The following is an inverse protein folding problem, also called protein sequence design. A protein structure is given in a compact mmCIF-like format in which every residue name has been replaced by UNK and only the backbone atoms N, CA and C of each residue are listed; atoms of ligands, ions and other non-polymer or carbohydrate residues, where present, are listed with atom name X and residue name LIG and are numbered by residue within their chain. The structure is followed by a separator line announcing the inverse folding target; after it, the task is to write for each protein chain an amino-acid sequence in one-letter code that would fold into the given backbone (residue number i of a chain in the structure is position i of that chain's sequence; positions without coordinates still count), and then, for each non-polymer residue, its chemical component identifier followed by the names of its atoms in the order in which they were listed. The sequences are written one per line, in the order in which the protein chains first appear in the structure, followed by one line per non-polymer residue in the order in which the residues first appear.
data_IF_375479575042
#
_entry.id   IF_375479575042
#
_cell.length_a   1.000
_cell.length_b   1.000
_cell.length_c   1.000
_cell.angle_alpha   90.00
_cell.angle_beta   90.00
_cell.angle_gamma   90.00
#
_symmetry.space_group_name_H-M   'P 1'
#
loop_
_entity.id
_entity.type
_entity.pdbx_description
1 polymer ?
#
# COMPACT_ATOMS: atom_id res chain seq x y z
N UNK A 1 33.61 -3.50 4.18
CA UNK A 1 33.84 -4.83 3.94
C UNK A 1 32.26 -4.82 3.86
N UNK A 2 31.99 -5.26 2.61
CA UNK A 2 30.54 -5.04 2.29
C UNK A 2 29.64 -6.95 2.71
N UNK A 3 28.92 -6.94 3.51
CA UNK A 3 28.52 -8.00 3.69
C UNK A 3 27.04 -7.48 2.58
N UNK A 4 26.88 -8.09 1.33
CA UNK A 4 25.91 -8.17 0.78
C UNK A 4 25.15 -9.49 1.19
N UNK A 5 23.85 -9.59 1.70
CA UNK A 5 23.11 -10.34 2.26
C UNK A 5 22.52 -11.41 0.82
N UNK A 6 23.07 -12.37 1.20
CA UNK A 6 22.65 -13.60 -0.17
C UNK A 6 21.09 -13.24 -0.43
N UNK A 7 20.51 -12.80 -1.30
CA UNK A 7 19.24 -13.28 -1.90
C UNK A 7 19.63 -14.72 -2.50
N UNK A 8 18.63 -15.51 -1.52
CA UNK A 8 18.51 -16.98 -2.29
C UNK A 8 17.67 -16.67 -2.91
N UNK A 9 18.37 -17.39 -4.23
CA UNK A 9 17.96 -17.53 -5.88
C UNK A 9 16.48 -18.55 -5.22
N UNK A 10 15.27 -18.31 -5.85
CA UNK A 10 14.24 -19.32 -5.30
C UNK A 10 14.08 -20.05 -6.69
N UNK A 11 14.66 -21.45 -6.95
CA UNK A 11 14.48 -22.20 -8.11
C UNK A 11 13.13 -22.28 -8.62
N UNK A 12 13.58 -21.71 -10.32
CA UNK A 12 12.48 -21.63 -10.99
C UNK A 12 11.88 -23.00 -11.50
N UNK A 13 10.59 -22.80 -10.76
CA UNK A 13 9.99 -23.71 -10.58
C UNK A 13 9.09 -24.03 -12.62
N UNK A 14 9.10 -25.93 -13.00
CA UNK A 14 8.52 -25.37 -14.52
C UNK A 14 7.25 -25.93 -14.53
N UNK A 15 6.86 -25.78 -13.48
CA UNK A 15 5.05 -26.36 -13.35
C UNK A 15 4.42 -25.25 -13.74
N UNK A 16 3.58 -24.94 -14.92
CA UNK A 16 2.64 -23.87 -15.51
C UNK A 16 1.69 -24.12 -14.32
N UNK A 17 1.86 -23.02 -14.03
CA UNK A 17 0.19 -22.57 -12.72
C UNK A 17 -1.25 -22.74 -13.58
N UNK A 18 -2.19 -23.50 -13.53
CA UNK A 18 -3.46 -23.75 -14.00
C UNK A 18 -4.75 -22.62 -13.27
N UNK A 19 -4.84 -22.34 -11.88
CA UNK A 19 -5.66 -21.68 -10.88
C UNK A 19 -4.96 -21.25 -9.38
N UNK A 20 -5.27 -20.25 -9.26
CA UNK A 20 -4.13 -19.28 -7.85
C UNK A 20 -5.69 -18.71 -7.38
N UNK A 21 -5.82 -19.06 -6.22
CA UNK A 21 -6.58 -18.56 -5.20
C UNK A 21 -6.06 -17.21 -4.67
N UNK A 22 -6.33 -15.59 -4.03
CA UNK A 22 -5.91 -14.78 -3.87
C UNK A 22 -6.80 -14.65 -2.49
N UNK A 23 -6.33 -14.38 -1.34
CA UNK A 23 -6.80 -14.03 -0.24
C UNK A 23 -6.73 -13.15 0.99
N UNK A 24 -7.47 -11.93 0.24
CA UNK A 24 -6.91 -10.35 0.81
C UNK A 24 -8.09 -9.63 0.78
N UNK A 25 -8.41 -8.90 1.61
CA UNK A 25 -9.98 -7.73 1.48
C UNK A 25 -9.85 -7.21 2.99
N UNK A 26 -10.60 -5.83 2.60
CA UNK A 26 -10.97 -5.22 3.58
C UNK A 26 -10.19 -3.59 3.44
N UNK A 27 -9.11 -3.53 3.74
CA UNK A 27 -8.52 -2.38 2.88
C UNK A 27 -7.52 -2.33 1.77
N UNK A 28 -7.76 -0.74 1.17
CA UNK A 28 -6.12 -1.22 0.05
C UNK A 28 -5.13 -2.11 0.07
N UNK A 29 -4.83 -1.88 1.47
CA UNK A 29 -3.24 -2.70 1.87
C UNK A 29 -3.12 -3.81 1.87
N UNK A 30 -4.22 -4.60 1.69
CA UNK A 30 -4.16 -6.27 1.53
C UNK A 30 -4.63 -5.78 -0.29
N UNK A 31 -5.72 -5.64 -0.28
CA UNK A 31 -6.23 -5.31 -1.79
C UNK A 31 -4.99 -4.98 -3.41
N UNK A 32 -4.31 -3.76 -2.89
CA UNK A 32 -3.22 -3.54 -3.88
C UNK A 32 -2.33 -4.58 -4.14
N UNK A 33 -1.36 -5.13 -3.45
CA UNK A 33 -0.54 -6.34 -3.44
C UNK A 33 -1.22 -7.30 -4.23
N UNK A 34 -2.55 -7.76 -3.87
CA UNK A 34 -3.12 -8.91 -4.51
C UNK A 34 -3.17 -8.57 -5.68
N UNK A 35 -4.01 -7.48 -6.47
CA UNK A 35 -4.35 -6.96 -7.53
C UNK A 35 -2.82 -7.31 -8.40
N UNK A 36 -1.70 -6.43 -7.56
CA UNK A 36 -0.42 -6.38 -8.17
C UNK A 36 0.27 -7.45 -8.75
N UNK A 37 0.23 -8.65 -7.84
CA UNK A 37 0.44 -9.94 -7.78
C UNK A 37 -0.38 -10.99 -8.97
N UNK A 38 -2.12 -10.55 -8.94
CA UNK A 38 -3.17 -11.14 -10.21
C UNK A 38 -1.98 -10.82 -11.85
N UNK A 39 -1.95 -9.27 -11.64
CA UNK A 39 -1.51 -8.58 -13.20
C UNK A 39 -0.30 -9.05 -13.43
N UNK A 40 0.62 -9.75 -12.49
CA UNK A 40 2.05 -10.02 -12.49
C UNK A 40 1.45 -11.26 -13.16
N UNK A 41 0.82 -12.77 -12.51
CA UNK A 41 0.75 -13.86 -12.94
C UNK A 41 -0.16 -14.03 -14.53
N UNK A 42 -0.95 -13.49 -14.66
CA UNK A 42 -1.66 -13.22 -15.99
C UNK A 42 -0.60 -12.37 -17.25
N UNK A 43 0.31 -11.89 -16.67
CA UNK A 43 1.04 -11.52 -17.87
C UNK A 43 1.85 -12.83 -18.05
N UNK A 44 2.69 -13.00 -17.17
CA UNK A 44 3.16 -14.70 -17.42
C UNK A 44 2.40 -15.50 -17.89
N UNK A 45 1.29 -16.02 -17.74
CA UNK A 45 0.12 -16.75 -18.64
C UNK A 45 -0.96 -15.86 -18.69
N UNK A 46 -1.07 -16.34 -19.64
CA UNK A 46 -2.60 -15.63 -19.93
C UNK A 46 -4.06 -16.40 -19.63
N UNK A 47 -3.71 -17.10 -19.51
CA UNK A 47 -4.87 -18.65 -19.50
C UNK A 47 -4.74 -19.13 -17.72
N UNK A 48 -3.82 -18.46 -17.21
CA UNK A 48 -3.96 -18.76 -15.63
C UNK A 48 -5.62 -18.57 -15.28
N UNK A 49 -6.07 -19.37 -13.94
CA UNK A 49 -6.93 -18.71 -13.69
C UNK A 49 -6.62 -18.18 -12.74
N UNK A 50 -7.23 -16.91 -12.43
CA UNK A 50 -7.33 -15.68 -10.76
C UNK A 50 -8.28 -16.24 -10.22
N UNK A 51 -8.31 -16.27 -9.39
CA UNK A 51 -10.00 -16.07 -8.24
C UNK A 51 -9.92 -15.35 -6.82
N UNK A 52 -9.99 -14.05 -6.87
CA UNK A 52 -9.86 -13.51 -5.90
C UNK A 52 -11.23 -13.90 -4.43
N UNK A 53 -10.62 -14.12 -3.03
CA UNK A 53 -11.40 -15.00 -2.00
C UNK A 53 -11.65 -13.21 -1.11
N UNK A 54 -12.59 -12.62 -0.93
CA UNK A 54 -12.87 -11.50 -0.26
C UNK A 54 -14.05 -11.84 0.74
N UNK A 55 -14.30 -10.27 0.98
CA UNK A 55 -16.16 -10.07 1.99
C UNK A 55 -16.82 -9.32 0.64
N UNK A 56 -17.85 -9.08 1.05
CA UNK A 56 -19.17 -8.39 0.31
C UNK A 56 -18.59 -6.93 0.41
N UNK A 57 -18.21 -6.19 1.47
CA UNK A 57 -18.20 -5.17 2.21
C UNK A 57 -16.93 -4.55 2.01
N UNK A 58 -15.62 -5.17 1.73
CA UNK A 58 -14.30 -4.44 1.29
C UNK A 58 -14.30 -3.74 0.07
N UNK A 59 -12.99 -3.30 -0.27
CA UNK A 59 -12.53 -2.54 -1.42
C UNK A 59 -12.44 -3.51 -2.32
N UNK A 60 -12.10 -4.81 -1.83
CA UNK A 60 -12.23 -6.03 -3.02
C UNK A 60 -13.60 -6.11 -3.96
N UNK A 61 -14.58 -5.65 -3.31
CA UNK A 61 -16.00 -5.86 -4.04
C UNK A 61 -15.62 -5.03 -5.20
N UNK A 62 -15.57 -3.85 -4.83
CA UNK A 62 -15.34 -2.54 -6.65
C UNK A 62 -13.86 -3.33 -7.20
N UNK A 63 -12.88 -3.11 -6.22
CA UNK A 63 -11.49 -3.57 -7.39
C UNK A 63 -10.83 -4.94 -8.05
N UNK A 64 -11.36 -5.64 -7.61
CA UNK A 64 -11.20 -6.77 -7.86
C UNK A 64 -12.07 -7.20 -9.36
N UNK A 65 -13.19 -6.78 -9.43
CA UNK A 65 -14.30 -6.65 -10.75
C UNK A 65 -13.54 -6.05 -12.13
N UNK A 66 -13.37 -5.06 -10.77
CA UNK A 66 -13.08 -4.16 -12.18
C UNK A 66 -11.45 -4.08 -12.77
N UNK A 67 -11.09 -5.07 -12.60
CA UNK A 67 -9.75 -5.81 -12.96
C UNK A 67 -9.88 -6.66 -13.90
N UNK A 68 -10.89 -7.26 -13.57
CA UNK A 68 -11.32 -8.33 -14.81
C UNK A 68 -11.10 -9.55 -14.28
N UNK A 69 -11.15 -9.52 -12.66
CA UNK A 69 -10.74 -10.88 -12.33
C UNK A 69 -11.96 -11.45 -11.12
N UNK A 70 -12.30 -12.90 -11.30
CA UNK A 70 -13.47 -13.54 -10.22
C UNK A 70 -12.83 -12.59 -9.01
N UNK A 71 -14.30 -12.58 -8.54
CA UNK A 71 -14.20 -12.17 -6.69
C UNK A 71 -15.41 -13.22 -5.90
N UNK A 72 -14.88 -14.18 -5.28
CA UNK A 72 -15.73 -14.75 -4.29
C UNK A 72 -15.78 -14.67 -3.12
N UNK A 73 -17.00 -14.26 -2.54
CA UNK A 73 -16.74 -13.64 -0.59
C UNK A 73 -17.40 -14.87 -0.07
N UNK A 74 -16.97 -14.60 0.96
CA UNK A 74 -17.31 -14.98 2.41
C UNK A 74 -17.50 -14.17 3.37
N UNK A 75 -18.29 -15.05 4.05
CA UNK A 75 -18.22 -14.17 5.26
C UNK A 75 -17.19 -13.66 6.58
N UNK A 76 -18.04 -12.42 6.70
CA UNK A 76 -16.63 -11.72 7.65
C UNK A 76 -16.74 -11.63 8.40
N UNK A 77 -15.51 -12.47 9.15
CA UNK A 77 -14.91 -12.91 10.03
C UNK A 77 -14.06 -11.85 11.37
N UNK A 78 -14.38 -10.99 12.22
CA UNK A 78 -13.99 -10.00 12.69
C UNK A 78 -13.59 -10.48 14.03
N UNK A 79 -12.18 -10.05 14.20
CA UNK A 79 -12.02 -10.82 15.78
C UNK A 79 -12.18 -9.54 16.80
N UNK A 80 -12.84 -9.63 17.61
CA UNK A 80 -13.13 -8.76 18.90
C UNK A 80 -12.02 -8.37 19.74
N UNK A 81 -11.49 -7.15 19.77
CA UNK A 81 -10.72 -6.63 20.34
C UNK A 81 -10.57 -6.05 21.46
N UNK A 82 -11.99 -6.32 22.08
CA UNK A 82 -12.06 -6.24 23.67
C UNK A 82 -13.23 -7.86 23.92
N UNK A 83 -13.10 -8.05 25.44
CA UNK A 83 -14.21 -9.39 25.46
C UNK A 83 -15.51 -8.74 25.34
N UNK A 84 -16.32 -9.55 24.51
CA UNK A 84 -17.55 -8.95 24.71
C UNK A 84 -18.21 -10.69 23.69
N UNK A 85 -19.57 -10.62 24.03
CA UNK A 85 -20.21 -11.70 23.68
C UNK A 85 -20.70 -11.94 22.29
N UNK A 86 -19.86 -11.40 21.25
CA UNK A 86 -19.61 -11.60 20.41
C UNK A 86 -18.48 -12.86 20.21
N UNK A 87 -17.45 -13.12 21.43
CA UNK A 87 -16.59 -14.01 21.59
C UNK A 87 -17.40 -15.48 21.34
N UNK A 88 -18.36 -15.16 21.31
CA UNK A 88 -19.07 -16.73 21.66
C UNK A 88 -19.51 -17.08 20.34
N UNK A 89 -19.98 -16.17 19.85
CA UNK A 89 -20.30 -16.32 18.34
C UNK A 89 -18.94 -16.62 16.95
N UNK A 90 -18.11 -16.48 17.71
CA UNK A 90 -16.50 -16.51 16.81
C UNK A 90 -16.40 -17.79 16.19
N UNK A 91 -16.69 -18.99 17.16
CA UNK A 91 -16.60 -20.11 16.37
C UNK A 91 -17.51 -21.31 15.18
N UNK A 92 -18.38 -20.36 15.65
CA UNK A 92 -19.62 -20.40 14.59
C UNK A 92 -19.36 -19.67 13.47
N UNK A 93 -19.09 -18.39 13.07
CA UNK A 93 -18.76 -17.67 12.32
C UNK A 93 -17.39 -17.84 11.61
N UNK A 94 -16.51 -18.13 12.18
CA UNK A 94 -15.06 -19.11 11.88
C UNK A 94 -15.33 -20.21 10.63
N UNK A 95 -16.33 -20.96 11.55
CA UNK A 95 -16.42 -22.29 10.65
C UNK A 95 -17.40 -22.41 9.60
N UNK A 96 -18.40 -20.94 9.52
CA UNK A 96 -18.99 -20.76 8.20
C UNK A 96 -17.74 -20.21 7.15
N UNK A 97 -17.13 -18.83 7.65
CA UNK A 97 -16.39 -18.67 6.88
C UNK A 97 -14.76 -19.63 6.08
N UNK A 98 -15.06 -20.39 6.85
CA UNK A 98 -14.23 -21.57 6.09
C UNK A 98 -15.11 -22.49 5.57
N UNK A 99 -16.08 -22.76 5.87
CA UNK A 99 -16.96 -23.69 4.79
C UNK A 99 -17.04 -23.07 3.58
N UNK A 100 -17.33 -21.71 3.43
CA UNK A 100 -17.28 -20.66 2.60
C UNK A 100 -16.49 -20.59 1.56
N UNK A 101 -14.77 -20.81 2.04
CA UNK A 101 -13.67 -20.70 1.33
C UNK A 101 -13.32 -22.04 1.10
N UNK A 102 -13.87 -23.09 1.62
CA UNK A 102 -13.43 -24.44 1.01
C UNK A 102 -14.37 -24.37 -0.16
N UNK A 103 -15.65 -24.18 -0.28
CA UNK A 103 -16.54 -24.12 -0.79
C UNK A 103 -16.17 -24.01 -2.60
N UNK A 104 -15.86 -22.64 -2.53
CA UNK A 104 -14.97 -21.20 -3.48
C UNK A 104 -13.84 -22.18 -4.17
N UNK A 105 -12.76 -22.82 -2.94
CA UNK A 105 -11.78 -23.85 -3.50
C UNK A 105 -12.22 -25.16 -4.61
N UNK A 106 -12.88 -25.45 -4.08
CA UNK A 106 -13.25 -26.94 -4.82
C UNK A 106 -13.93 -26.60 -5.88
N UNK A 107 -14.19 -25.41 -6.42
CA UNK A 107 -15.09 -25.02 -7.57
C UNK A 107 -14.36 -24.28 -8.21
N UNK A 108 -13.18 -23.77 -7.84
CA UNK A 108 -11.55 -23.02 -8.89
C UNK A 108 -10.71 -23.95 -8.27
N UNK A 109 -10.48 -25.23 -7.68
CA UNK A 109 -9.49 -26.15 -7.98
C UNK A 109 -7.80 -25.37 -7.91
N UNK A 110 -7.77 -24.52 -6.92
CA UNK A 110 -6.61 -23.59 -7.09
C UNK A 110 -5.04 -24.91 -6.79
N UNK A 111 -4.20 -24.18 -7.60
CA UNK A 111 -2.60 -25.18 -7.18
C UNK A 111 -1.95 -24.53 -5.85
N UNK A 112 -2.29 -23.58 -5.73
CA UNK A 112 -2.20 -22.31 -4.79
C UNK A 112 -2.66 -21.25 -3.87
N UNK A 113 -2.92 -21.32 -2.94
CA UNK A 113 -3.55 -20.00 -2.19
C UNK A 113 -2.78 -19.28 -1.73
N UNK A 114 -2.23 -17.75 -2.29
CA UNK A 114 -1.44 -16.47 -1.59
C UNK A 114 -2.49 -15.89 -0.52
N UNK A 115 -2.47 -15.60 0.30
CA UNK A 115 -2.83 -14.80 1.73
C UNK A 115 -2.22 -13.61 1.72
N UNK A 116 -2.80 -12.45 2.25
CA UNK A 116 -2.39 -11.20 1.90
C UNK A 116 -2.58 -10.56 3.13
N UNK A 117 -3.33 -11.30 4.12
CA UNK A 117 -3.87 -10.66 5.68
C UNK A 117 -5.18 -10.41 5.32
N UNK A 118 -5.74 -9.24 6.73
CA UNK A 118 -7.18 -9.32 6.82
C UNK A 118 -7.85 -9.90 7.11
N UNK A 119 -9.42 -10.31 7.17
CA UNK A 119 -10.39 -11.14 7.72
C UNK A 119 -10.55 -12.19 7.17
N UNK A 120 -10.32 -12.43 5.54
CA UNK A 120 -10.31 -13.57 4.71
C UNK A 120 -9.37 -14.22 4.54
N UNK A 121 -7.89 -13.90 5.01
CA UNK A 121 -6.85 -15.14 5.06
C UNK A 121 -6.60 -15.87 6.02
N UNK A 122 -7.36 -15.61 7.34
CA UNK A 122 -7.63 -17.06 8.12
C UNK A 122 -8.66 -18.23 7.63
N UNK A 123 -9.53 -17.85 7.29
CA UNK A 123 -10.79 -18.82 6.55
C UNK A 123 -9.89 -19.76 5.43
N UNK A 124 -8.85 -19.08 4.63
CA UNK A 124 -8.48 -19.31 3.30
C UNK A 124 -7.34 -20.25 3.55
N UNK A 125 -6.50 -19.78 4.94
CA UNK A 125 -5.57 -20.81 5.40
C UNK A 125 -6.07 -21.95 5.87
N UNK A 126 -7.18 -22.00 6.58
CA UNK A 126 -7.42 -23.37 7.48
C UNK A 126 -8.53 -24.03 6.17
N UNK A 127 -8.93 -23.60 5.39
CA UNK A 127 -9.96 -24.46 4.01
C UNK A 127 -8.10 -24.93 3.44
N UNK A 128 -7.67 -24.04 2.83
CA UNK A 128 -6.44 -24.47 1.95
C UNK A 128 -6.02 -25.94 2.90
N UNK A 129 -5.26 -25.75 4.32
CA UNK A 129 -4.68 -26.79 4.73
C UNK A 129 -5.67 -27.65 4.76
N UNK A 130 -6.88 -27.95 5.12
CA UNK A 130 -7.36 -29.07 5.35
C UNK A 130 -8.19 -29.61 3.64
N UNK A 131 -7.77 -28.83 3.07
CA UNK A 131 -7.33 -29.79 1.16
C UNK A 131 -5.93 -30.23 0.66
N UNK A 132 -5.11 -29.67 1.61
CA UNK A 132 -3.58 -29.79 2.01
C UNK A 132 -3.33 -29.10 -0.08
N UNK A 133 -3.85 -27.82 -0.16
CA UNK A 133 -3.47 -26.74 -0.84
C UNK A 133 -2.39 -26.47 -0.43
N UNK A 134 -1.14 -26.02 -1.25
CA UNK A 134 -0.05 -25.31 -0.85
C UNK A 134 -0.38 -23.84 -0.77
N UNK A 135 0.16 -23.11 0.31
CA UNK A 135 -0.25 -22.09 1.21
C UNK A 135 0.76 -20.91 1.15
N UNK A 136 0.98 -20.02 0.19
CA UNK A 136 2.14 -18.77 -0.04
C UNK A 136 1.19 -17.73 1.23
N UNK A 137 1.98 -16.79 1.84
CA UNK A 137 1.84 -16.01 3.00
C UNK A 137 2.55 -14.36 2.06
N UNK A 138 1.92 -13.61 2.20
CA UNK A 138 2.34 -11.98 1.96
C UNK A 138 2.38 -11.35 3.42
N UNK A 139 3.31 -10.86 3.85
CA UNK A 139 3.06 -9.69 4.98
C UNK A 139 3.50 -8.22 4.53
N UNK A 140 2.63 -7.44 4.38
CA UNK A 140 3.02 -6.07 3.86
C UNK A 140 3.56 -5.14 5.20
N UNK A 141 3.11 -5.21 6.14
CA UNK A 141 3.64 -4.53 6.90
C UNK A 141 4.66 -4.75 8.09
N UNK A 142 5.55 -4.08 8.65
CA UNK A 142 6.49 -4.42 9.11
C UNK A 142 6.42 -4.90 10.55
N UNK A 143 4.98 -4.72 11.56
CA UNK A 143 4.25 -5.42 11.87
C UNK A 143 3.35 -6.40 11.71
N UNK A 144 3.82 -7.68 11.74
CA UNK A 144 2.47 -8.47 11.54
C UNK A 144 1.06 -9.28 11.89
N UNK A 145 -0.14 -9.14 10.98
CA UNK A 145 -1.43 -9.36 11.65
C UNK A 145 -1.19 -10.49 12.15
N UNK A 146 -2.54 -10.76 12.78
CA UNK A 146 -3.04 -12.20 13.52
C UNK A 146 -2.81 -12.92 12.27
N UNK A 147 -3.32 -13.29 11.05
CA UNK A 147 -3.66 -14.13 10.54
C UNK A 147 -2.81 -13.91 9.55
N UNK A 148 -1.54 -13.78 9.21
CA UNK A 148 -0.42 -14.12 8.84
C UNK A 148 0.72 -14.45 9.53
N UNK A 149 0.35 -14.27 10.80
CA UNK A 149 1.08 -14.89 12.16
C UNK A 149 0.35 -16.30 12.19
N UNK A 150 -0.35 -16.72 12.29
CA UNK A 150 -1.17 -18.17 12.17
C UNK A 150 -0.76 -18.80 10.43
N UNK A 151 -1.21 -18.02 9.18
CA UNK A 151 -0.75 -18.63 7.90
C UNK A 151 1.04 -19.15 8.49
N UNK A 152 2.06 -18.35 9.08
CA UNK A 152 3.67 -18.57 8.87
C UNK A 152 3.57 -19.68 9.68
N UNK A 153 2.79 -20.35 10.57
CA UNK A 153 2.55 -21.43 11.08
C UNK A 153 2.58 -22.82 10.40
N UNK A 154 2.13 -22.54 8.86
CA UNK A 154 0.96 -23.45 8.27
C UNK A 154 2.03 -23.74 6.90
N UNK A 155 2.93 -23.07 6.79
CA UNK A 155 3.66 -22.95 5.08
C UNK A 155 5.29 -22.70 5.40
N UNK A 156 5.83 -23.13 4.82
CA UNK A 156 7.29 -22.74 4.47
C UNK A 156 7.31 -21.07 3.56
N UNK A 157 6.30 -21.15 2.59
CA UNK A 157 6.31 -20.39 1.86
C UNK A 157 5.72 -18.74 2.05
N UNK A 158 6.84 -17.98 2.91
CA UNK A 158 6.39 -16.80 3.60
C UNK A 158 7.17 -15.71 3.19
N UNK A 159 6.83 -14.81 2.50
CA UNK A 159 6.90 -13.32 1.86
C UNK A 159 6.69 -12.36 2.64
N UNK A 160 7.72 -11.22 2.89
CA UNK A 160 7.84 -10.07 3.63
C UNK A 160 8.17 -9.38 2.94
N UNK A 161 7.92 -7.88 3.29
CA UNK A 161 7.94 -6.41 2.71
C UNK A 161 8.73 -5.63 3.27
N UNK A 162 8.91 -6.09 4.80
CA UNK A 162 10.14 -5.42 5.03
C UNK A 162 11.20 -6.88 6.04
N UNK A 163 12.33 -6.14 6.21
CA UNK A 163 13.20 -7.06 6.47
C UNK A 163 13.25 -6.98 8.32
N UNK A 164 12.90 -5.98 8.78
CA UNK A 164 12.25 -6.05 10.56
C UNK A 164 10.85 -6.89 10.88
N UNK A 165 10.15 -7.30 9.47
CA UNK A 165 8.90 -8.02 9.86
C UNK A 165 9.31 -9.35 10.61
N UNK A 166 8.68 -9.65 12.00
CA UNK A 166 9.32 -11.09 12.37
C UNK A 166 8.22 -12.10 12.13
N UNK A 167 8.20 -13.06 10.98
CA UNK A 167 7.61 -14.02 10.69
C UNK A 167 8.69 -15.56 10.77
N UNK A 168 8.17 -16.54 10.84
CA UNK A 168 8.58 -18.15 10.64
C UNK A 168 8.90 -18.07 9.26
N UNK A 169 10.13 -18.48 8.74
CA UNK A 169 10.06 -18.31 7.37
C UNK A 169 10.09 -17.62 6.01
N UNK A 170 10.35 -16.44 6.84
CA UNK A 170 10.58 -14.87 6.15
C UNK A 170 11.38 -14.84 5.17
N UNK A 171 11.23 -14.62 3.69
CA UNK A 171 12.22 -14.23 3.19
C UNK A 171 11.21 -12.97 2.24
N UNK A 172 12.66 -11.90 2.94
CA UNK A 172 12.26 -10.35 2.02
C UNK A 172 12.12 -10.28 0.57
N UNK A 173 11.12 -10.11 0.42
CA UNK A 173 11.14 -10.02 -1.08
C UNK A 173 10.57 -8.46 -1.78
N UNK A 174 10.18 -7.64 -0.93
CA UNK A 174 9.39 -6.30 -1.22
C UNK A 174 7.74 -6.29 -1.14
N UNK A 175 7.62 -5.09 -1.90
CA UNK A 175 5.85 -5.23 -1.62
C UNK A 175 5.30 -5.02 -3.35
N UNK A 176 4.74 -6.12 -3.44
CA UNK A 176 3.91 -6.19 -4.71
C UNK A 176 3.95 -4.84 -5.48
N UNK A 177 3.82 -3.94 -6.17
CA UNK A 177 3.23 -2.77 -6.85
C UNK A 177 2.74 -2.71 -8.02
N UNK A 178 1.51 -2.15 -8.22
CA UNK A 178 1.30 -1.93 -9.77
C UNK A 178 2.17 -1.50 -10.68
N UNK A 179 2.34 -1.96 -11.72
CA UNK A 179 3.25 -1.94 -12.84
C UNK A 179 3.59 -0.49 -12.99
N UNK A 180 2.18 0.44 -13.54
CA UNK A 180 2.66 1.77 -13.87
C UNK A 180 3.40 2.55 -12.82
N UNK A 181 3.76 2.07 -11.42
CA UNK A 181 4.36 2.57 -10.21
C UNK A 181 5.82 1.59 -10.25
N UNK A 182 5.67 0.60 -10.49
CA UNK A 182 7.32 -0.15 -10.57
C UNK A 182 7.76 -0.13 -11.42
N UNK A 183 7.21 0.89 -12.82
CA UNK A 183 8.23 1.04 -14.16
C UNK A 183 7.96 2.67 -14.31
N UNK A 184 7.90 3.63 -13.39
CA UNK A 184 7.69 4.53 -13.30
C UNK A 184 9.24 5.13 -13.65
N UNK A 185 9.10 5.94 -14.42
CA UNK A 185 10.55 7.29 -14.73
C UNK A 185 9.70 8.94 -14.55
N UNK A 186 10.09 9.00 -12.93
CA UNK A 186 9.48 10.17 -12.84
C UNK A 186 10.02 11.31 -13.21
N UNK A 187 11.17 11.34 -14.28
CA UNK A 187 12.15 12.11 -14.31
C UNK A 187 11.28 12.69 -16.06
N UNK A 188 11.18 11.52 -16.90
CA UNK A 188 10.83 11.41 -17.67
C UNK A 188 9.04 11.33 -18.19
N UNK A 189 8.56 11.33 -16.71
CA UNK A 189 6.71 11.88 -16.65
C UNK A 189 7.04 13.37 -16.36
N UNK A 190 7.73 13.68 -15.56
CA UNK A 190 7.08 14.96 -15.02
C UNK A 190 6.13 16.07 -15.59
N UNK A 191 6.68 16.39 -17.00
CA UNK A 191 5.78 17.43 -17.90
C UNK A 191 4.36 16.77 -17.75
N UNK A 192 4.32 15.55 -18.49
CA UNK A 192 3.21 14.68 -18.23
C UNK A 192 2.17 14.89 -17.30
N UNK A 193 2.67 14.75 -16.06
CA UNK A 193 2.07 14.85 -14.35
C UNK A 193 1.41 15.88 -14.37
N UNK A 194 3.02 17.10 -14.56
CA UNK A 194 2.55 18.44 -13.95
C UNK A 194 1.18 18.90 -15.08
N UNK A 195 1.53 18.85 -16.60
CA UNK A 195 -0.35 19.09 -16.81
C UNK A 195 -1.35 18.29 -17.07
N UNK A 196 -1.38 16.99 -16.27
CA UNK A 196 -2.49 16.03 -15.69
C UNK A 196 -3.12 16.90 -14.84
N UNK A 197 -2.35 17.61 -13.72
CA UNK A 197 -3.11 18.37 -12.94
C UNK A 197 -2.81 19.84 -13.07
N UNK A 198 -2.79 20.21 -14.16
CA UNK A 198 -3.20 21.57 -14.22
C UNK A 198 -1.67 22.51 -12.89
N UNK A 199 -0.67 21.93 -13.13
CA UNK A 199 0.65 22.90 -12.21
C UNK A 199 1.59 22.97 -13.42
N UNK A 200 2.30 23.41 -12.67
CA UNK A 200 3.79 24.39 -13.44
C UNK A 200 4.97 23.83 -13.33
N UNK A 201 5.92 23.69 -14.35
CA UNK A 201 7.73 23.59 -14.33
C UNK A 201 8.29 24.20 -13.29
N UNK A 202 8.09 25.02 -13.24
CA UNK A 202 9.05 25.62 -12.40
C UNK A 202 9.40 26.12 -10.92
N UNK A 203 7.87 25.41 -10.51
CA UNK A 203 7.32 25.68 -9.09
C UNK A 203 7.74 24.25 -8.43
N UNK A 204 8.67 24.44 -6.93
CA UNK A 204 8.33 22.98 -6.51
C UNK A 204 7.21 22.12 -6.12
N UNK A 205 6.90 21.37 -6.42
CA UNK A 205 5.65 20.70 -5.90
C UNK A 205 5.37 19.63 -4.49
N UNK A 206 4.67 20.02 -3.72
CA UNK A 206 4.13 19.08 -2.91
C UNK A 206 3.05 18.71 -2.89
N UNK A 207 2.95 17.26 -2.78
CA UNK A 207 1.74 16.48 -2.93
C UNK A 207 1.41 16.13 -1.62
N UNK A 208 0.41 16.29 -0.73
CA UNK A 208 -0.01 15.86 0.60
C UNK A 208 -1.66 14.76 0.84
N UNK A 209 -1.49 13.53 0.68
CA UNK A 209 -2.04 12.73 0.68
C UNK A 209 -2.13 11.74 1.82
N UNK A 210 -3.72 11.44 2.63
CA UNK A 210 -3.95 11.25 3.73
C UNK A 210 -3.91 9.56 3.65
N UNK A 211 -4.22 9.09 2.35
CA UNK A 211 -4.69 7.76 1.82
C UNK A 211 -6.39 7.32 2.43
N UNK A 212 -6.52 6.41 2.28
CA UNK A 212 -7.83 5.68 2.49
C UNK A 212 -8.56 5.67 3.60
N UNK A 213 -8.27 5.68 4.34
CA UNK A 213 -8.94 6.25 6.19
C UNK A 213 -8.33 7.76 7.09
N UNK A 214 -7.26 8.56 6.40
CA UNK A 214 -7.25 9.18 7.56
C UNK A 214 -6.30 10.47 6.52
N UNK A 215 -7.16 11.32 6.05
CA UNK A 215 -6.45 13.07 5.72
C UNK A 215 -7.20 13.68 6.85
N UNK A 216 -7.72 13.94 7.53
CA UNK A 216 -8.89 14.88 8.16
C UNK A 216 -7.76 15.90 8.93
N UNK A 217 -6.69 15.61 9.83
CA UNK A 217 -5.85 16.59 10.39
C UNK A 217 -4.71 17.18 9.23
N UNK A 218 -3.89 15.83 8.40
CA UNK A 218 -3.76 16.26 7.39
C UNK A 218 -4.23 17.88 6.33
N UNK A 219 -5.53 17.66 5.84
CA UNK A 219 -6.21 18.33 5.56
C UNK A 219 -6.68 20.18 6.48
N UNK A 220 -6.84 19.70 7.47
CA UNK A 220 -7.07 20.76 8.67
C UNK A 220 -5.82 21.71 8.50
N UNK A 221 -4.80 21.21 8.74
CA UNK A 221 -3.13 21.51 9.18
C UNK A 221 -2.87 22.29 7.57
N UNK A 222 -2.87 22.09 6.69
CA UNK A 222 -2.56 22.07 5.20
C UNK A 222 -3.74 23.54 4.70
N UNK A 223 -4.98 23.38 5.01
CA UNK A 223 -6.08 24.28 4.72
C UNK A 223 -5.57 25.34 5.62
N UNK A 224 -5.31 25.54 6.71
CA UNK A 224 -4.72 26.79 7.09
C UNK A 224 -3.57 27.64 6.78
N UNK A 225 -2.44 27.05 5.76
CA UNK A 225 -1.51 27.47 5.01
C UNK A 225 -1.48 27.85 3.86
N UNK A 226 -2.22 27.37 2.83
CA UNK A 226 -2.26 28.01 2.03
C UNK A 226 -1.30 29.05 1.13
N UNK A 227 -2.11 30.05 1.96
CA UNK A 227 -1.16 31.46 2.03
C UNK A 227 -0.23 31.41 1.45
N UNK A 228 0.31 30.93 2.86
CA UNK A 228 2.22 30.73 3.28
C UNK A 228 2.63 29.75 2.12
N UNK A 229 1.88 28.80 1.99
CA UNK A 229 2.80 27.94 0.70
C UNK A 229 2.94 28.45 -0.52
N UNK A 230 1.67 29.01 -1.50
CA UNK A 230 2.07 29.99 -2.15
C UNK A 230 2.64 31.14 -2.08
N UNK A 231 2.97 32.05 -0.79
CA UNK A 231 3.69 32.61 -1.05
C UNK A 231 5.22 32.63 -1.21
N UNK A 232 5.78 31.46 -0.69
CA UNK A 232 6.65 30.87 -0.92
C UNK A 232 7.34 30.22 -2.01
N UNK A 233 6.31 30.27 -3.47
CA UNK A 233 6.61 29.82 -4.85
C UNK A 233 6.19 28.36 -4.44
N UNK A 234 5.56 27.76 -3.97
CA UNK A 234 5.48 25.95 -4.20
C UNK A 234 4.00 25.88 -4.23
N UNK A 235 3.75 24.96 -4.81
CA UNK A 235 2.69 24.64 -5.57
C UNK A 235 2.09 23.32 -4.94
N UNK A 236 0.71 23.00 -4.70
CA UNK A 236 0.04 21.64 -4.03
C UNK A 236 -0.70 20.91 -5.12
N UNK A 237 -0.31 19.48 -4.85
CA UNK A 237 -1.45 18.76 -4.99
C UNK A 237 -1.83 18.10 -4.10
N UNK A 238 -3.02 18.54 -3.47
CA UNK A 238 -3.77 17.93 -2.62
C UNK A 238 -4.94 16.78 -2.46
N UNK A 239 -4.57 15.66 -2.22
CA UNK A 239 -5.68 14.40 -2.31
C UNK A 239 -6.29 14.25 -0.81
N UNK A 240 -7.45 15.36 -0.65
CA UNK A 240 -7.89 15.28 0.66
C UNK A 240 -8.80 14.06 0.74
N UNK A 241 -9.12 13.25 -0.01
CA UNK A 241 -10.62 12.03 0.11
C UNK A 241 -11.82 12.26 0.20
N UNK A 242 -12.38 11.47 -0.12
CA UNK A 242 -13.93 11.42 -1.12
C UNK A 242 -14.74 12.18 0.24
N UNK A 243 -15.36 13.35 -0.22
CA UNK A 243 -16.42 13.96 1.01
C UNK A 243 -15.58 14.42 1.78
N UNK A 244 -13.90 14.99 1.48
CA UNK A 244 -13.32 15.64 2.50
C UNK A 244 -12.66 16.70 1.70
N UNK A 245 -13.39 17.16 0.60
CA UNK A 245 -13.14 18.36 -0.06
C UNK A 245 -12.77 19.82 0.47
N UNK A 246 -11.98 20.51 0.42
CA UNK A 246 -12.20 22.06 1.01
C UNK A 246 -12.07 22.96 -0.13
N UNK A 247 -12.36 24.43 -0.49
CA UNK A 247 -12.19 25.28 -1.05
C UNK A 247 -10.53 25.90 -0.48
N UNK A 248 -9.28 25.91 -1.51
CA UNK A 248 -8.22 26.75 -0.82
C UNK A 248 -8.03 28.03 -0.65
N UNK A 249 -7.85 28.90 1.01
CA UNK A 249 -7.80 30.17 0.98
C UNK A 249 -9.31 30.43 1.58
N UNK A 250 -10.76 29.10 1.98
CA UNK A 250 -11.27 29.56 2.87
C UNK A 250 -10.77 29.49 4.23
N UNK A 251 -10.94 30.06 4.90
CA UNK A 251 -10.72 30.21 6.67
C UNK A 251 -12.45 29.86 7.06
N UNK A 252 -13.50 28.59 6.71
CA UNK A 252 -14.63 28.26 7.70
C UNK A 252 -15.60 29.55 7.94
N UNK A 253 -14.88 30.96 7.11
CA UNK A 253 -16.41 32.04 7.59
C UNK A 253 -17.07 31.61 6.25
N UNK A 254 -18.34 31.58 6.04
CA UNK A 254 -19.49 32.10 5.17
C UNK A 254 -19.16 33.60 4.85
N UNK A 255 -18.33 33.82 4.03
CA UNK A 255 -18.61 35.59 3.52
C UNK A 255 -17.69 36.57 3.20
N UNK A 256 -16.16 36.02 2.98
CA UNK A 256 -15.45 36.59 2.04
C UNK A 256 -14.60 36.03 1.42
N UNK A 257 -14.93 36.35 0.16
CA UNK A 257 -14.19 36.28 -1.59
C UNK A 257 -12.88 37.39 -1.37
N UNK A 258 -11.82 36.87 -0.60
CA UNK A 258 -10.88 36.93 -0.59
C UNK A 258 -10.26 36.32 -1.55
N UNK A 259 -9.98 37.52 -2.49
CA UNK A 259 -8.84 37.56 -3.98
C UNK A 259 -7.99 36.70 -3.41
N UNK A 260 -7.88 35.31 -4.16
CA UNK A 260 -6.36 34.45 -3.68
C UNK A 260 -5.64 35.09 -4.75
N UNK A 261 -4.61 35.28 -3.38
CA UNK A 261 -3.34 36.02 -3.53
C UNK A 261 -2.77 35.41 -4.95
N UNK A 262 -1.88 36.07 -6.33
CA UNK A 262 -1.38 35.56 -6.77
C UNK A 262 -0.31 34.60 -6.55
N UNK A 263 0.01 34.02 -7.05
CA UNK A 263 0.98 32.46 -6.67
C UNK A 263 0.93 31.30 -7.46
N UNK A 264 1.67 30.25 -7.27
CA UNK A 264 1.49 28.53 -7.75
C UNK A 264 0.03 28.25 -7.46
N UNK A 265 -0.31 27.44 -8.32
CA UNK A 265 -1.37 26.46 -8.02
C UNK A 265 -1.49 25.92 -6.45
N UNK A 266 -2.87 26.12 -5.90
CA UNK A 266 -3.08 24.61 -5.00
C UNK A 266 -4.00 24.20 -5.30
N UNK A 267 -4.24 22.82 -6.35
CA UNK A 267 -5.07 21.85 -6.28
C UNK A 267 -5.88 21.03 -5.20
N UNK A 268 -7.10 20.96 -5.15
CA UNK A 268 -7.63 20.04 -4.29
C UNK A 268 -8.25 18.81 -5.18
N UNK A 269 -7.64 17.94 -5.00
CA UNK A 269 -8.87 16.60 -5.61
C UNK A 269 -9.47 15.88 -4.87
N UNK A 270 -10.33 15.54 -4.64
CA UNK A 270 -11.21 14.21 -3.25
C UNK A 270 -10.19 12.80 -3.96
N UNK A 271 -9.73 12.30 -4.81
CA UNK A 271 -9.54 11.46 -5.68
C UNK A 271 -8.58 11.40 -6.20
N UNK A 272 -7.44 10.18 -6.70
CA UNK A 272 -6.68 10.63 -7.61
C UNK A 272 -6.42 8.80 -8.27
N UNK A 273 -6.95 8.57 -9.67
CA UNK A 273 -6.79 7.26 -9.85
C UNK A 273 -5.00 7.21 -10.92
N UNK A 274 -4.58 8.32 -11.11
CA UNK A 274 -2.94 8.56 -11.73
C UNK A 274 -2.39 8.51 -10.76
N UNK A 275 -2.09 8.15 -9.73
CA UNK A 275 -1.32 8.66 -8.48
C UNK A 275 0.53 7.76 -9.25
N UNK A 276 0.61 7.51 -10.45
CA UNK A 276 1.80 7.49 -11.08
C UNK A 276 2.19 8.68 -11.46
N UNK A 277 1.30 9.35 -12.67
CA UNK A 277 1.66 11.35 -12.45
C UNK A 277 1.15 12.33 -11.40
N UNK A 278 0.72 11.90 -10.49
CA UNK A 278 1.05 12.87 -9.09
C UNK A 278 2.37 12.21 -8.49
N UNK A 279 2.87 11.00 -8.46
CA UNK A 279 4.03 10.72 -7.69
C UNK A 279 5.52 11.48 -8.71
N UNK A 280 5.16 11.12 -10.47
CA UNK A 280 5.94 11.85 -11.55
C UNK A 280 6.01 13.50 -11.58
N UNK A 281 5.25 14.01 -11.33
CA UNK A 281 4.81 15.90 -10.42
C UNK A 281 5.24 16.28 -9.21
N UNK A 282 5.51 15.30 -8.15
CA UNK A 282 5.76 15.50 -6.81
C UNK A 282 7.66 15.53 -6.79
N UNK A 283 7.57 16.95 -5.65
CA UNK A 283 8.93 16.43 -5.23
C UNK A 283 9.39 16.20 -3.92
N UNK A 284 8.20 16.60 -3.33
CA UNK A 284 8.26 16.02 -1.51
C UNK A 284 6.93 15.02 -1.24
N UNK A 285 6.69 14.51 -0.74
CA UNK A 285 5.03 13.82 -0.52
C UNK A 285 5.07 14.27 1.34
N UNK A 286 3.80 14.53 1.57
CA UNK A 286 3.61 14.75 2.69
C UNK A 286 2.23 13.46 3.12
N UNK A 287 2.77 12.31 3.57
CA UNK A 287 1.75 11.15 3.72
C UNK A 287 1.44 10.53 4.81
N UNK A 288 0.52 9.92 5.15
CA UNK A 288 0.36 8.49 6.20
C UNK A 288 1.54 7.27 5.88
N UNK A 289 2.12 7.17 6.62
CA UNK A 289 2.93 5.74 6.80
C UNK A 289 2.34 4.28 6.30
N UNK A 290 1.20 4.21 5.49
CA UNK A 290 0.83 2.94 4.89
C UNK A 290 1.88 2.33 4.27
N UNK A 291 2.46 1.05 4.56
CA UNK A 291 3.18 -0.19 3.93
C UNK A 291 2.94 0.13 2.16
N UNK A 292 1.80 0.09 1.35
CA UNK A 292 1.59 0.95 0.09
C UNK A 292 2.37 1.64 -0.12
N UNK A 293 1.95 3.18 1.04
CA UNK A 293 2.89 4.56 0.19
C UNK A 293 4.01 4.67 0.58
N UNK A 294 4.76 3.77 1.68
CA UNK A 294 6.01 3.60 1.63
C UNK A 294 6.89 3.03 0.88
N UNK A 295 6.34 2.06 0.61
CA UNK A 295 6.91 1.59 -1.12
C UNK A 295 6.37 1.94 -2.46
N UNK A 296 5.69 2.51 -2.91
CA UNK A 296 5.52 3.02 -4.02
C UNK A 296 6.31 4.20 -3.81
N UNK A 297 6.59 5.10 -2.72
CA UNK A 297 7.28 6.34 -2.71
C UNK A 297 8.80 5.69 -2.64
N UNK A 298 9.28 4.82 -2.27
CA UNK A 298 10.63 4.37 -2.37
C UNK A 298 11.00 3.68 -3.29
N UNK A 299 9.85 3.02 -4.10
CA UNK A 299 10.43 2.73 -5.48
C UNK A 299 10.72 3.47 -6.53
N UNK A 300 9.89 4.94 -6.55
CA UNK A 300 9.81 5.95 -7.28
C UNK A 300 10.91 7.02 -6.94
N UNK A 301 11.99 6.79 -6.04
CA UNK A 301 13.07 7.59 -5.55
C UNK A 301 12.15 8.95 -5.03
N UNK A 302 10.62 9.22 -4.33
CA UNK A 302 9.99 10.28 -3.71
C UNK A 302 10.54 10.45 -2.65
N UNK A 303 11.28 11.78 -2.28
CA UNK A 303 10.94 11.59 -0.76
C UNK A 303 9.54 12.00 0.19
N UNK A 304 9.61 11.76 1.18
CA UNK A 304 8.24 11.78 1.93
C UNK A 304 8.47 12.28 3.56
N UNK A 305 8.01 13.27 4.05
CA UNK A 305 7.25 13.02 5.43
C UNK A 305 5.96 12.30 5.97
N UNK A 306 6.54 11.33 6.73
CA UNK A 306 5.84 10.17 6.76
C UNK A 306 5.01 10.34 8.39
N UNK A 307 3.43 11.35 7.63
CA UNK A 307 2.89 10.90 9.12
C UNK A 307 2.40 9.82 9.96
N UNK A 308 2.78 8.84 10.54
CA UNK A 308 2.17 7.62 11.25
C UNK A 308 0.53 8.33 11.91
N UNK A 309 -0.35 7.18 11.22
CA UNK A 309 -1.74 7.27 11.80
C UNK A 309 -1.89 6.87 13.38
N UNK A 310 -2.30 7.65 14.27
CA UNK A 310 -2.05 7.10 15.69
C UNK A 310 -3.29 6.39 16.10
N UNK A 311 -3.75 5.42 15.63
CA UNK A 311 -5.13 4.25 15.24
C UNK A 311 -3.86 2.60 15.48
N UNK A 312 -4.78 1.77 15.49
CA UNK A 312 -4.33 0.36 15.59
C UNK A 312 -2.91 -0.07 16.14
N UNK A 313 -2.09 -1.06 16.07
CA UNK A 313 -0.83 -1.13 16.95
C UNK A 313 0.64 -0.38 16.29
N UNK A 314 0.23 0.79 15.51
CA UNK A 314 1.44 1.46 15.60
C UNK A 314 2.38 1.14 14.01
N UNK A 315 1.82 0.46 13.62
CA UNK A 315 2.48 -0.51 11.97
C UNK A 315 3.06 0.42 11.29
N UNK A 316 2.14 1.49 11.02
CA UNK A 316 2.89 2.63 10.15
C UNK A 316 4.13 3.02 10.42
N UNK A 317 4.37 3.23 12.13
CA UNK A 317 5.56 4.12 12.07
C UNK A 317 6.84 3.10 12.03
N UNK A 318 7.16 2.21 12.08
CA UNK A 318 7.62 0.84 11.88
C UNK A 318 7.77 0.55 9.99
N UNK A 319 6.63 0.54 9.44
CA UNK A 319 6.94 0.87 8.01
C UNK A 319 7.66 1.84 7.23
N UNK A 320 7.95 3.25 7.90
CA UNK A 320 8.59 3.99 7.66
C UNK A 320 9.83 3.82 8.24
N UNK A 321 10.76 3.13 9.08
CA UNK A 321 11.74 3.18 10.19
C UNK A 321 12.88 3.19 8.80
N UNK A 322 12.65 1.98 7.86
CA UNK A 322 13.63 1.76 7.05
C UNK A 322 14.06 3.14 5.74
N UNK A 323 13.26 3.89 5.45
CA UNK A 323 13.43 5.01 4.56
C UNK A 323 14.13 5.77 5.41
N UNK A 324 13.14 6.25 6.91
CA UNK A 324 14.08 6.98 7.50
C UNK A 324 15.26 7.15 7.79
N UNK A 325 15.63 5.80 8.15
CA UNK A 325 17.11 5.80 8.82
C UNK A 325 18.56 5.63 7.13
N UNK A 326 17.88 5.53 5.97
CA UNK A 326 18.73 5.87 5.02
C UNK A 326 18.66 7.41 4.77
N UNK A 327 17.72 8.14 5.30
CA UNK A 327 17.79 9.67 5.03
C UNK A 327 16.87 9.91 3.92
N UNK A 328 15.80 8.80 3.44
CA UNK A 328 15.06 8.83 2.21
C UNK A 328 13.72 9.78 2.53
N UNK A 329 13.40 10.28 4.39
CA UNK A 329 12.17 10.50 4.65
C UNK A 329 12.47 11.59 5.88
N UNK A 330 11.38 11.60 6.37
CA UNK A 330 11.41 12.57 7.74
C UNK A 330 10.33 11.66 8.51
N UNK A 331 10.08 11.26 9.82
CA UNK A 331 9.02 10.79 10.61
C UNK A 331 8.29 11.91 11.62
N UNK A 332 7.69 11.99 11.21
CA UNK A 332 6.48 13.48 12.21
C UNK A 332 5.45 12.64 12.88
N UNK A 333 5.57 12.75 14.04
CA UNK A 333 4.22 12.12 15.21
C UNK A 333 3.09 13.17 14.34
N UNK A 334 1.52 12.34 14.40
CA UNK A 334 0.50 13.01 13.78
C UNK A 334 0.40 14.34 15.05
N UNK A 335 0.60 14.33 16.08
CA UNK A 335 0.52 15.68 16.70
C UNK A 335 1.57 16.45 16.46
N UNK A 336 1.90 16.81 16.74
CA UNK A 336 3.51 17.41 15.57
C UNK A 336 3.18 18.27 14.43
N UNK A 337 2.13 17.93 13.39
CA UNK A 337 2.15 18.26 12.09
C UNK A 337 0.96 19.23 12.58
N UNK A 338 1.31 20.42 13.38
CA UNK A 338 1.16 22.41 13.48
C UNK A 338 1.03 22.62 12.34
N UNK A 339 0.38 23.89 11.96
CA UNK A 339 0.28 24.86 11.37
C UNK A 339 1.66 25.91 11.46
N UNK A 340 2.07 25.89 12.49
CA UNK A 340 3.42 26.38 12.79
C UNK A 340 5.07 25.92 11.96
N UNK A 341 4.76 23.89 12.80
CA UNK A 341 5.39 23.25 11.96
C UNK A 341 5.63 22.99 10.13
N UNK A 342 4.14 23.48 9.53
CA UNK A 342 4.55 23.87 8.13
C UNK A 342 5.50 25.06 7.77
N UNK A 343 5.04 26.22 8.81
CA UNK A 343 5.79 27.36 8.31
C UNK A 343 7.39 27.19 8.34
N UNK A 344 7.86 26.83 9.63
CA UNK A 344 9.38 27.08 10.51
C UNK A 344 10.30 25.76 9.95
N UNK A 345 9.47 24.76 9.81
CA UNK A 345 10.24 23.11 9.17
C UNK A 345 9.56 22.74 7.67
N UNK A 346 8.58 22.51 7.39
CA UNK A 346 8.42 22.29 6.32
C UNK A 346 8.66 23.60 4.44
N UNK A 347 8.41 24.24 4.66
CA UNK A 347 8.67 25.24 3.97
C UNK A 347 10.28 25.41 3.59
N UNK A 348 11.22 25.60 4.31
CA UNK A 348 12.36 25.56 3.90
C UNK A 348 12.99 24.44 3.68
N UNK A 349 12.15 23.23 4.20
CA UNK A 349 12.42 22.18 3.77
C UNK A 349 12.15 21.71 1.96
N UNK A 350 11.06 21.86 1.54
CA UNK A 350 10.31 21.72 0.02
C UNK A 350 11.32 23.01 -0.93
N UNK A 351 12.17 23.87 -0.44
CA UNK A 351 12.83 24.93 -1.22
C UNK A 351 13.99 24.38 -1.35
N UNK A 352 14.31 23.42 -0.14
CA UNK A 352 16.05 23.06 -0.43
C UNK A 352 15.80 21.97 -1.64
N UNK A 353 16.43 22.36 -2.39
CA UNK A 353 16.95 21.36 -3.80
C UNK A 353 18.07 20.52 -3.51
N UNK A 354 18.90 20.92 -2.89
CA UNK A 354 20.03 19.96 -2.87
C UNK A 354 19.57 18.80 -1.84
N UNK A 355 18.80 19.20 -0.72
CA UNK A 355 18.69 18.29 0.33
C UNK A 355 17.20 17.42 0.28
N UNK A 356 16.58 18.78 -1.20
CA UNK A 356 15.47 17.04 -1.49
C UNK A 356 16.10 15.84 -2.88
N UNK A 357 17.02 16.69 -3.31
CA UNK A 357 18.06 15.68 -4.24
C UNK A 357 18.54 14.45 -3.62
N UNK A 358 18.82 14.43 -2.31
CA UNK A 358 19.76 13.68 -1.54
C UNK A 358 19.14 12.43 -0.92
N UNK A 359 17.84 12.87 -0.50
CA UNK A 359 16.42 12.57 0.45
C UNK A 359 15.91 11.37 -0.70
N UNK A 360 15.92 12.34 -2.21
CA UNK A 360 15.03 11.17 -3.22
C UNK A 360 16.47 9.82 -3.55
N UNK A 361 17.66 10.19 -3.57
CA UNK A 361 18.63 9.11 -3.69
C UNK A 361 18.52 7.90 -2.70
N UNK A 362 18.47 8.94 -1.71
CA UNK A 362 18.30 7.73 -0.23
C UNK A 362 17.09 6.82 -0.08
N UNK A 363 16.04 7.12 -0.66
CA UNK A 363 14.55 6.77 -0.67
C UNK A 363 14.58 5.74 -1.49
N UNK A 364 15.19 6.10 -2.92
CA UNK A 364 15.42 5.37 -3.80
C UNK A 364 16.56 4.23 -3.39
N UNK A 365 17.21 4.10 -2.74
CA UNK A 365 18.12 3.06 -2.43
C UNK A 365 17.74 2.20 -1.38
N UNK A 366 16.57 2.47 -1.36
CA UNK A 366 16.02 1.21 -0.21
C UNK A 366 14.67 0.32 -0.83
N UNK A 367 14.39 1.38 -2.09
CA UNK A 367 13.45 1.21 -2.58
C UNK A 367 13.18 -0.32 -3.96
N UNK A 368 11.89 -1.30 -3.55
CA UNK A 368 12.08 -2.55 -4.38
C UNK A 368 11.07 -2.29 -5.82
N UNK A 369 11.29 -2.39 -7.08
CA UNK A 369 10.42 -2.37 -7.72
C UNK A 369 9.68 -3.78 -8.65
N UNK A 370 10.82 -5.22 -8.01
CA UNK A 370 10.60 -6.60 -8.99
C UNK A 370 9.60 -7.14 -7.69
N UNK A 371 9.21 -6.88 -6.92
CA UNK A 371 8.53 -7.67 -5.52
C UNK A 371 6.88 -8.28 -6.12
N UNK A 372 6.47 -7.90 -7.37
CA UNK A 372 4.98 -8.80 -7.81
C UNK A 372 6.34 -10.42 -8.38
N UNK A 373 6.89 -10.01 -9.57
CA UNK A 373 7.69 -11.13 -10.27
C UNK A 373 8.67 -12.04 -9.25
N UNK A 374 8.91 -11.54 -7.79
CA UNK A 374 9.58 -12.46 -7.07
C UNK A 374 8.66 -13.11 -6.14
N UNK A 375 7.31 -12.59 -5.79
CA UNK A 375 6.06 -13.17 -5.14
C UNK A 375 5.44 -14.29 -5.94
N UNK A 376 5.41 -13.84 -7.48
CA UNK A 376 5.04 -14.84 -8.63
C UNK A 376 5.80 -15.59 -8.35
N UNK A 377 7.44 -15.69 -8.16
CA UNK A 377 8.11 -16.56 -8.84
C UNK A 377 7.99 -17.84 -7.17
N UNK A 378 8.03 -17.58 -5.90
CA UNK A 378 7.66 -18.20 -5.00
C UNK A 378 6.01 -18.83 -4.90
N UNK A 379 5.29 -18.67 -5.49
CA UNK A 379 3.49 -18.97 -6.09
C UNK A 379 3.74 -20.25 -7.08
N UNK A 380 4.70 -19.85 -7.64
CA UNK A 380 5.16 -21.17 -9.02
C UNK A 380 5.60 -22.39 -8.18
N UNK A 381 6.59 -22.11 -7.15
CA UNK A 381 7.70 -23.28 -6.13
C UNK A 381 6.41 -24.13 -5.43
N UNK A 382 6.15 -22.69 -4.91
CA UNK A 382 4.93 -23.19 -3.64
C UNK A 382 4.20 -24.51 -4.26
N UNK A 383 3.48 -24.08 -5.75
CA UNK A 383 2.49 -25.20 -6.21
C UNK A 383 3.07 -26.19 -6.77
N UNK A 384 4.07 -25.96 -7.12
CA UNK A 384 5.32 -27.02 -7.80
C UNK A 384 5.14 -28.44 -6.54
N UNK A 385 5.33 -27.35 -5.38
CA UNK A 385 5.65 -28.99 -4.05
C UNK A 385 4.62 -29.73 -3.96
N UNK A 386 3.56 -29.48 -4.53
CA UNK A 386 2.32 -30.38 -4.58
C UNK A 386 2.23 -31.90 -5.19
N UNK A 387 2.94 -31.99 -5.95
CA UNK A 387 3.41 -33.25 -6.64
C UNK A 387 4.48 -34.12 -6.12
N UNK A 388 5.10 -33.75 -4.97
CA UNK A 388 6.57 -34.00 -4.48
C UNK A 388 6.45 -35.13 -3.11
N UNK A 389 4.99 -34.83 -2.91
CA UNK A 389 4.74 -35.89 -0.99
C UNK A 389 3.74 -36.86 -1.49
#
# INVERSE_FOLDING_TARGET
MSSRTGVSSIPLSSVPLSSVLLAGGGSAGHVSPLLALADCLRRRDADVRITALGTSQGLEKRLVPARGYDLRTIPKVAFPRRPSGALLRLPGALKAAVEAAGAAMDQTSPDVVVGFGGYVSTPAYLAARKRKIPIVVHEQNARPGLANRLGARMTPYVATTFASTPLRHATVIGMPLRREIALLDRAANRAAGLAHFGLEDHHPTLLITGGSLGAQRLNAAFASRVGELRASGIQVLHISGLGKEFVPGSNGSTGSTRSVSAGPPYIVAAYVDRMDLAYAAADLVIARAGANTVCELTAVGLPAVYVPLPIGNGEQRFNATGVVRAGGGVLLDDSHLTPEWIVDVLLPLVTDEPRIAEMAAAAASVGERAADERLADLVAFAAGSRGVR
#
